data_IF_038925528247
#
_entry.id   IF_038925528247
#
_cell.length_a   1.000
_cell.length_b   1.000
_cell.length_c   1.000
_cell.angle_alpha   90.00
_cell.angle_beta   90.00
_cell.angle_gamma   90.00
#
_symmetry.space_group_name_H-M   'P 1'
#
loop_
_entity.id
_entity.type
_entity.pdbx_description
1 polymer ?
#
# COMPACT_ATOMS: atom_id res chain seq x y z
N UNK A 1 15.32 1.40 -12.22
CA UNK A 1 14.29 0.92 -10.97
C UNK A 1 14.62 0.24 -10.17
N UNK A 2 14.87 0.18 -9.08
CA UNK A 2 15.49 -0.37 -7.62
C UNK A 2 14.21 -1.04 -6.81
N UNK A 3 14.06 -2.71 -6.91
CA UNK A 3 13.41 -2.90 -5.77
C UNK A 3 13.60 -3.37 -4.75
N UNK A 4 13.23 -3.29 -3.42
CA UNK A 4 13.91 -3.14 -2.25
C UNK A 4 13.22 -4.25 -1.56
N UNK A 5 13.65 -5.19 -0.77
CA UNK A 5 13.57 -6.48 0.17
C UNK A 5 14.01 -5.58 1.34
N UNK A 6 12.92 -5.40 1.73
CA UNK A 6 13.04 -4.24 3.51
C UNK A 6 13.74 -5.08 4.00
N UNK A 7 14.74 -4.42 5.11
CA UNK A 7 16.03 -5.29 6.27
C UNK A 7 14.41 -6.81 6.99
N UNK A 8 15.22 -7.41 7.05
CA UNK A 8 14.89 -8.68 7.69
C UNK A 8 13.47 -9.24 7.21
N UNK A 9 13.26 -9.14 5.85
CA UNK A 9 12.31 -9.70 4.60
C UNK A 9 13.00 -9.91 3.32
N UNK A 10 13.01 -11.25 3.05
CA UNK A 10 13.52 -11.70 1.87
C UNK A 10 14.97 -12.02 1.73
N UNK A 11 15.28 -11.07 0.24
CA UNK A 11 16.68 -11.11 0.49
C UNK A 11 17.82 -10.41 1.22
N UNK A 12 17.41 -9.32 1.94
CA UNK A 12 17.53 -8.61 3.01
C UNK A 12 17.27 -9.39 4.85
N UNK A 13 17.11 -10.55 4.56
CA UNK A 13 16.67 -11.49 5.67
C UNK A 13 18.51 -11.82 7.04
N UNK A 14 18.81 -11.04 6.65
CA UNK A 14 20.59 -11.28 7.53
C UNK A 14 19.80 -10.33 9.05
N UNK A 15 19.05 -10.30 9.57
CA UNK A 15 18.72 -9.61 10.77
C UNK A 15 20.13 -9.55 11.90
N UNK A 16 19.99 -8.05 12.98
CA UNK A 16 20.68 -8.49 13.74
C UNK A 16 19.84 -8.26 15.18
N UNK A 17 18.85 -9.04 15.04
CA UNK A 17 17.73 -9.18 16.34
C UNK A 17 16.92 -10.72 15.94
N UNK A 18 17.05 -11.64 16.75
CA UNK A 18 16.46 -12.93 16.56
C UNK A 18 14.93 -12.75 16.63
N UNK A 19 14.05 -13.62 16.10
CA UNK A 19 12.48 -14.33 16.20
C UNK A 19 12.71 -15.43 16.54
N UNK A 20 11.47 -15.90 16.73
CA UNK A 20 10.86 -17.30 16.40
C UNK A 20 10.19 -17.12 15.83
N UNK A 21 9.97 -18.21 14.22
CA UNK A 21 9.21 -18.35 13.39
C UNK A 21 8.16 -19.24 13.52
N UNK A 22 6.89 -18.61 13.67
CA UNK A 22 5.85 -19.66 13.69
C UNK A 22 4.85 -19.77 12.34
N UNK A 23 4.82 -20.85 11.85
CA UNK A 23 3.82 -21.27 10.77
C UNK A 23 2.49 -20.58 11.47
N UNK A 24 1.64 -19.85 10.58
CA UNK A 24 0.58 -19.40 11.11
C UNK A 24 -0.53 -19.34 9.49
N UNK A 25 -1.18 -20.48 9.22
CA UNK A 25 -2.15 -20.18 8.45
C UNK A 25 -3.17 -18.96 8.23
N UNK A 26 -3.37 -18.54 7.19
CA UNK A 26 -3.88 -16.81 7.01
C UNK A 26 -4.17 -16.57 5.65
N UNK A 27 -4.03 -17.84 4.79
CA UNK A 27 -4.21 -17.44 3.33
C UNK A 27 -5.63 -17.05 2.58
N UNK A 28 -6.85 -17.79 3.73
CA UNK A 28 -8.46 -17.18 3.11
C UNK A 28 -8.58 -16.22 3.59
N UNK A 29 -7.71 -15.93 4.95
CA UNK A 29 -8.30 -14.42 5.12
C UNK A 29 -7.80 -13.17 4.55
N UNK A 30 -6.44 -13.87 3.97
CA UNK A 30 -5.34 -13.10 3.11
C UNK A 30 -6.40 -12.74 2.29
N UNK A 31 -6.61 -13.75 1.70
CA UNK A 31 -7.67 -13.74 0.23
C UNK A 31 -9.03 -12.05 -0.08
N UNK A 32 -9.78 -12.12 1.34
CA UNK A 32 -10.58 -11.43 1.43
C UNK A 32 -9.78 -10.18 1.96
N UNK A 33 -8.96 -9.89 2.76
CA UNK A 33 -8.48 -8.73 3.00
C UNK A 33 -7.36 -7.88 1.57
N UNK A 34 -7.08 -9.10 0.46
CA UNK A 34 -6.62 -8.11 -0.63
C UNK A 34 -7.65 -8.25 -1.90
N UNK A 35 -8.74 -8.34 -1.71
CA UNK A 35 -10.18 -8.00 -2.10
C UNK A 35 -10.05 -8.70 -3.73
N UNK A 36 -9.56 -10.35 -3.54
CA UNK A 36 -9.31 -11.31 -4.80
C UNK A 36 -11.40 -11.80 -4.95
N UNK A 37 -11.92 -11.70 -3.32
CA UNK A 37 -13.44 -11.85 -3.73
C UNK A 37 -13.83 -12.18 -1.88
N UNK A 38 -14.72 -12.75 -2.11
CA UNK A 38 -14.87 -13.37 -0.72
C UNK A 38 -14.81 -14.68 -0.48
N UNK A 39 -13.83 -15.61 0.22
CA UNK A 39 -13.20 -16.98 0.13
C UNK A 39 -14.72 -17.76 0.33
N UNK A 40 -14.89 -18.66 -0.31
CA UNK A 40 -13.86 -19.59 -1.46
C UNK A 40 -14.06 -18.65 -2.95
N UNK A 41 -14.82 -17.39 -2.65
CA UNK A 41 -15.05 -16.87 -4.51
C UNK A 41 -14.20 -15.99 -4.74
N UNK A 42 -13.98 -16.08 -5.89
CA UNK A 42 -13.20 -14.53 -6.64
C UNK A 42 -14.98 -13.87 -6.81
N UNK A 43 -14.54 -12.33 -6.58
CA UNK A 43 -15.56 -11.31 -7.41
C UNK A 43 -15.19 -11.94 -8.92
N UNK A 44 -16.75 -11.79 -9.55
CA UNK A 44 -16.74 -12.26 -10.70
C UNK A 44 -16.44 -11.50 -12.02
N UNK A 45 -15.91 -9.90 -11.83
CA UNK A 45 -15.54 -8.87 -12.53
C UNK A 45 -14.35 -8.88 -12.19
N UNK A 46 -13.49 -9.33 -11.21
CA UNK A 46 -11.65 -9.04 -10.34
C UNK A 46 -10.94 -9.50 -11.82
N UNK A 47 -9.29 -8.55 -11.56
CA UNK A 47 -8.70 -8.41 -12.39
C UNK A 47 -7.85 -9.29 -12.12
N UNK A 48 -7.84 -10.14 -10.95
CA UNK A 48 -6.82 -11.29 -10.62
C UNK A 48 -6.97 -12.45 -11.44
N UNK A 49 -5.75 -12.91 -12.43
CA UNK A 49 -6.24 -14.37 -13.27
C UNK A 49 -6.61 -15.50 -12.11
N UNK A 50 -7.87 -15.67 -12.40
CA UNK A 50 -8.64 -17.39 -12.10
C UNK A 50 -8.33 -17.98 -12.68
N UNK A 51 -7.83 -18.33 -13.88
CA UNK A 51 -8.04 -19.12 -14.46
C UNK A 51 -9.33 -20.14 -15.68
N UNK A 52 -9.81 -20.39 -16.22
CA UNK A 52 -10.97 -20.99 -16.58
C UNK A 52 -12.41 -21.18 -15.78
N UNK A 53 -13.24 -20.93 -16.13
CA UNK A 53 -14.66 -21.32 -15.51
C UNK A 53 -14.68 -20.84 -13.99
N UNK A 54 -13.94 -19.66 -13.55
CA UNK A 54 -14.05 -19.17 -12.24
C UNK A 54 -14.51 -20.35 -10.89
N UNK A 55 -13.55 -21.38 -10.81
CA UNK A 55 -13.46 -22.38 -10.00
C UNK A 55 -13.90 -21.71 -8.50
N UNK A 56 -14.85 -22.67 -7.81
CA UNK A 56 -14.87 -22.29 -6.21
C UNK A 56 -13.17 -22.96 -5.74
N UNK A 57 -12.59 -22.30 -4.91
CA UNK A 57 -11.78 -23.08 -4.24
C UNK A 57 -11.54 -23.61 -3.25
N UNK A 58 -10.78 -24.53 -3.16
CA UNK A 58 -10.82 -25.44 -1.91
C UNK A 58 -9.22 -25.30 -1.45
N UNK A 59 -8.84 -25.45 -0.03
CA UNK A 59 -7.85 -25.43 0.28
C UNK A 59 -6.69 -26.47 0.04
N UNK A 60 -6.70 -27.31 -0.67
CA UNK A 60 -6.30 -28.35 -1.67
C UNK A 60 -6.26 -28.65 -3.18
N UNK A 61 -7.32 -27.48 -3.45
CA UNK A 61 -7.23 -27.36 -5.18
C UNK A 61 -7.44 -25.94 -5.39
N UNK A 62 -6.67 -25.15 -5.88
CA UNK A 62 -6.25 -23.50 -5.87
C UNK A 62 -5.75 -23.63 -7.14
N UNK A 63 -6.29 -22.31 -8.14
CA UNK A 63 -5.77 -22.04 -9.47
C UNK A 63 -3.92 -21.93 -9.17
N UNK A 64 -3.18 -22.19 -10.13
CA UNK A 64 -2.04 -22.04 -10.51
C UNK A 64 -1.06 -20.43 -10.03
N UNK A 65 -1.97 -19.56 -10.59
CA UNK A 65 -1.73 -17.91 -10.41
C UNK A 65 -2.05 -17.86 -9.02
N UNK A 66 -3.07 -18.61 -7.90
CA UNK A 66 -3.49 -17.81 -6.70
C UNK A 66 -2.49 -18.79 -6.07
N UNK A 67 -2.11 -20.45 -6.10
CA UNK A 67 -0.76 -20.94 -5.56
C UNK A 67 0.57 -20.05 -6.11
N UNK A 68 0.41 -19.79 -6.80
CA UNK A 68 1.71 -18.38 -7.11
C UNK A 68 1.67 -17.24 -6.17
N UNK A 69 0.50 -16.65 -5.84
CA UNK A 69 0.44 -15.09 -5.37
C UNK A 69 0.78 -15.94 -3.59
N UNK A 70 0.10 -17.17 -3.11
CA UNK A 70 0.59 -16.85 -1.65
C UNK A 70 1.78 -17.34 -1.78
N UNK A 71 2.55 -18.13 -2.35
CA UNK A 71 3.99 -18.55 -2.43
C UNK A 71 4.82 -17.39 -2.74
N UNK A 72 4.67 -16.32 -2.88
CA UNK A 72 5.06 -14.87 -3.12
C UNK A 72 5.65 -14.24 -1.36
N UNK A 73 4.52 -14.46 -0.94
CA UNK A 73 5.13 -14.53 0.63
C UNK A 73 6.22 -14.34 1.34
N UNK A 74 6.61 -13.84 2.36
CA UNK A 74 7.80 -14.31 2.92
C UNK A 74 7.63 -13.47 4.36
N UNK A 75 8.15 -13.62 5.20
CA UNK A 75 8.45 -14.01 6.34
C UNK A 75 9.26 -12.84 6.67
N UNK A 76 9.10 -12.45 8.14
CA UNK A 76 10.42 -11.09 8.58
C UNK A 76 11.06 -11.76 9.22
N UNK A 77 12.48 -11.44 9.11
CA UNK A 77 13.54 -12.83 9.81
C UNK A 77 13.72 -12.29 11.42
N UNK A 78 13.47 -10.93 11.79
CA UNK A 78 13.52 -9.97 12.65
C UNK A 78 12.23 -8.62 13.16
N UNK A 79 12.08 -8.38 14.04
CA UNK A 79 10.78 -7.74 14.47
C UNK A 79 10.42 -6.67 13.43
N UNK A 80 9.91 -6.18 13.43
CA UNK A 80 9.21 -4.99 12.57
C UNK A 80 9.68 -3.88 13.45
N UNK A 81 10.70 -2.72 12.19
CA UNK A 81 10.74 -1.74 13.22
C UNK A 81 10.87 -0.84 11.76
N UNK A 82 10.55 0.24 11.97
CA UNK A 82 9.86 1.32 11.38
C UNK A 82 11.17 2.20 10.82
N UNK A 83 11.89 2.61 11.90
CA UNK A 83 13.05 3.72 12.20
C UNK A 83 14.24 2.94 11.24
N UNK A 84 14.90 1.14 11.54
CA UNK A 84 15.49 0.63 10.82
C UNK A 84 15.33 0.16 8.95
N UNK A 85 14.01 0.02 8.75
CA UNK A 85 13.67 0.13 7.26
C UNK A 85 13.45 1.37 6.66
N UNK A 86 13.36 2.73 7.12
CA UNK A 86 13.00 3.90 6.60
C UNK A 86 14.58 4.62 6.47
N UNK A 87 15.36 4.20 7.36
CA UNK A 87 17.15 4.55 7.04
C UNK A 87 17.63 3.68 6.36
N UNK A 88 17.62 2.65 6.26
CA UNK A 88 17.98 1.82 4.90
C UNK A 88 17.19 1.98 3.60
N UNK A 89 16.26 2.76 3.49
CA UNK A 89 15.59 3.31 2.27
C UNK A 89 16.24 4.91 2.26
N UNK A 90 16.03 5.52 3.01
CA UNK A 90 16.90 6.90 2.75
C UNK A 90 18.08 6.59 2.70
N UNK A 91 18.92 5.70 3.13
CA UNK A 91 20.89 5.32 2.67
C UNK A 91 20.25 5.16 1.11
N UNK A 92 19.63 4.11 0.90
CA UNK A 92 19.68 3.84 -0.75
C UNK A 92 19.25 5.58 -1.49
N UNK A 93 18.48 6.33 -0.94
CA UNK A 93 18.34 7.40 -1.99
C UNK A 93 19.45 8.43 -1.50
N UNK A 94 20.41 8.51 -0.52
CA UNK A 94 21.64 9.12 -0.31
C UNK A 94 22.37 8.39 -1.88
N UNK A 95 22.38 7.04 -2.28
CA UNK A 95 23.32 6.41 -3.05
C UNK A 95 23.17 6.72 -4.52
N UNK A 96 21.29 6.86 -4.78
CA UNK A 96 21.01 6.75 -6.24
C UNK A 96 20.69 8.41 -6.73
N UNK A 97 20.61 9.08 -5.86
CA UNK A 97 20.24 10.54 -5.93
C UNK A 97 18.74 10.31 -5.65
N UNK A 98 18.26 11.74 -6.32
CA UNK A 98 16.76 12.42 -6.22
C UNK A 98 16.07 10.73 -7.26
N UNK A 99 15.15 10.37 -6.90
CA UNK A 99 14.18 9.39 -7.46
C UNK A 99 12.72 9.73 -7.05
N UNK A 100 11.57 9.01 -7.47
CA UNK A 100 10.32 8.75 -7.10
C UNK A 100 10.61 7.52 -6.10
N UNK A 101 9.16 7.35 -5.06
CA UNK A 101 9.21 6.13 -4.34
C UNK A 101 7.71 5.41 -4.23
N UNK A 102 8.17 4.76 -4.95
CA UNK A 102 6.58 3.75 -5.24
C UNK A 102 6.23 2.90 -3.70
N UNK A 103 5.37 3.15 -3.04
CA UNK A 103 4.76 2.56 -1.95
C UNK A 103 3.60 1.19 -2.13
N UNK A 104 3.80 0.45 -1.36
CA UNK A 104 2.29 -0.39 -1.32
C UNK A 104 1.74 -1.00 0.20
N UNK A 105 1.13 -0.61 0.32
CA UNK A 105 0.33 -1.64 1.23
C UNK A 105 0.73 -0.46 2.90
N UNK A 106 0.90 -1.47 3.47
CA UNK A 106 2.21 -1.85 4.75
C UNK A 106 3.04 -0.46 4.59
N UNK A 107 3.91 -0.28 3.57
CA UNK A 107 5.07 0.53 3.08
C UNK A 107 4.50 1.97 3.29
N UNK A 108 2.92 1.96 3.09
CA UNK A 108 2.96 3.38 2.88
C UNK A 108 3.20 4.19 3.83
N UNK A 109 2.91 4.05 4.99
CA UNK A 109 3.76 4.91 6.49
C UNK A 109 5.59 4.67 6.45
N UNK A 110 6.01 3.90 5.84
CA UNK A 110 7.67 3.54 5.35
C UNK A 110 7.91 4.89 4.58
N UNK A 111 6.91 4.95 3.33
CA UNK A 111 7.47 6.15 2.48
C UNK A 111 7.02 7.49 3.17
N UNK A 112 6.03 7.34 3.75
CA UNK A 112 5.77 8.99 4.76
C UNK A 112 7.05 9.31 5.66
N UNK A 113 7.29 8.39 6.45
CA UNK A 113 8.92 8.27 6.78
C UNK A 113 10.06 9.12 5.75
N UNK A 114 10.43 8.12 5.21
CA UNK A 114 11.17 8.42 4.72
C UNK A 114 11.55 9.56 4.13
N UNK A 115 10.86 10.53 3.39
CA UNK A 115 10.50 11.25 2.60
C UNK A 115 10.68 12.36 3.65
N UNK A 116 10.82 12.37 5.05
CA UNK A 116 11.15 13.37 6.10
C UNK A 116 12.83 13.35 6.43
N UNK A 117 13.50 12.09 5.92
CA UNK A 117 14.89 11.64 6.22
C UNK A 117 15.82 12.28 5.12
N UNK A 118 15.12 12.28 3.75
CA UNK A 118 16.33 12.74 2.85
C UNK A 118 15.07 13.54 1.74
N UNK A 119 15.88 14.82 1.35
CA UNK A 119 15.39 15.39 0.17
C UNK A 119 15.56 14.86 -1.48
N UNK A 120 15.98 13.41 -1.69
CA UNK A 120 16.31 12.80 -2.69
C UNK A 120 14.64 11.68 -2.80
N UNK A 121 14.41 12.02 -2.05
CA UNK A 121 12.11 11.49 -2.42
C UNK A 121 11.51 12.55 -2.89
N UNK A 122 11.77 12.96 -4.49
CA UNK A 122 10.85 13.22 -5.35
C UNK A 122 9.43 13.46 -5.36
N UNK A 123 8.92 12.61 -5.09
CA UNK A 123 7.66 12.36 -5.32
C UNK A 123 7.39 10.97 -4.35
N UNK A 124 6.16 10.64 -4.05
CA UNK A 124 5.43 9.14 -3.47
C UNK A 124 4.12 8.97 -4.54
N UNK A 125 4.16 7.48 -4.74
CA UNK A 125 2.96 6.91 -5.18
C UNK A 125 2.57 5.75 -4.61
N UNK A 126 1.58 5.85 -3.87
CA UNK A 126 0.85 4.53 -2.70
C UNK A 126 0.06 3.81 -3.62
N UNK A 127 0.11 3.06 -3.49
CA UNK A 127 -0.83 1.84 -4.00
C UNK A 127 -1.21 0.94 -2.47
N UNK A 128 -2.72 1.68 -2.35
CA UNK A 128 -3.57 1.59 -1.10
C UNK A 128 -2.66 1.56 0.40
N UNK A 129 -2.18 2.52 0.36
CA UNK A 129 -1.28 2.52 1.73
C UNK A 129 -2.10 2.16 3.05
N UNK A 130 -1.94 1.86 4.39
CA UNK A 130 -2.79 0.83 5.81
C UNK A 130 -2.67 2.16 6.39
N UNK A 131 -1.85 2.94 6.59
CA UNK A 131 -1.45 3.95 7.47
C UNK A 131 -1.05 5.37 6.88
N UNK A 132 -1.53 6.44 7.88
CA UNK A 132 -1.72 7.81 7.13
C UNK A 132 -1.36 8.02 8.13
N UNK A 133 -0.17 9.48 7.89
CA UNK A 133 0.51 10.37 8.47
C UNK A 133 -0.37 11.65 8.75
N UNK A 134 -0.04 12.54 10.12
CA UNK A 134 -0.44 13.57 10.64
C UNK A 134 0.24 14.22 11.61
N UNK A 135 0.70 15.35 11.80
CA UNK A 135 1.33 16.72 12.44
C UNK A 135 0.68 16.31 14.22
N UNK A 136 1.52 16.00 14.94
CA UNK A 136 1.32 15.16 15.93
C UNK A 136 0.37 15.97 17.20
N UNK A 137 0.35 17.39 16.29
CA UNK A 137 -0.44 18.70 17.53
C UNK A 137 -1.93 18.75 16.62
N UNK A 138 -2.10 18.04 15.18
CA UNK A 138 -3.75 18.25 14.85
C UNK A 138 -3.97 16.67 14.29
N UNK A 139 -3.75 15.65 15.10
CA UNK A 139 -4.32 14.27 14.49
C UNK A 139 -6.08 14.27 14.41
N UNK A 140 -6.39 13.94 13.38
CA UNK A 140 -8.26 13.43 13.41
C UNK A 140 -8.43 12.33 14.44
N UNK A 141 -10.22 11.92 15.13
CA UNK A 141 -10.02 10.80 15.78
C UNK A 141 -9.53 9.46 14.98
N UNK A 142 -9.37 8.52 15.25
CA UNK A 142 -9.56 7.33 15.16
C UNK A 142 -10.75 7.00 13.94
N UNK A 143 -10.77 6.16 12.90
CA UNK A 143 -12.26 5.61 12.39
C UNK A 143 -12.14 4.20 12.57
N UNK A 144 -13.79 4.03 12.68
CA UNK A 144 -14.33 2.16 12.93
C UNK A 144 -13.72 2.18 14.29
N UNK A 145 -13.84 1.14 14.65
CA UNK A 145 -13.56 0.32 16.05
C UNK A 145 -12.84 -1.04 15.89
N UNK A 146 -12.93 -1.66 17.08
CA UNK A 146 -11.75 -2.97 16.99
C UNK A 146 -11.04 -3.65 15.36
N UNK A 147 -10.80 -4.60 14.85
CA UNK A 147 -10.12 -5.34 14.05
C UNK A 147 -10.23 -3.86 12.86
N UNK A 148 -11.23 -3.49 12.75
CA UNK A 148 -11.48 -2.64 11.44
C UNK A 148 -10.80 -1.07 11.72
N UNK A 149 -10.46 -0.80 13.02
CA UNK A 149 -9.97 0.34 13.44
C UNK A 149 -8.58 1.01 12.88
N UNK A 150 -8.56 2.51 12.13
CA UNK A 150 -7.58 3.06 11.46
C UNK A 150 -7.44 4.24 12.68
N UNK A 151 -5.85 3.88 12.84
CA UNK A 151 -5.47 5.33 13.87
C UNK A 151 -4.73 6.01 13.15
N UNK A 152 -4.50 7.35 13.46
CA UNK A 152 -3.55 8.14 12.80
C UNK A 152 -2.33 8.17 13.23
N UNK A 153 -1.28 8.25 12.55
CA UNK A 153 -0.08 8.18 12.77
C UNK A 153 0.47 9.67 13.27
N UNK A 154 0.97 9.89 13.90
CA UNK A 154 1.94 11.87 14.59
C UNK A 154 3.28 11.26 13.59
N UNK A 155 3.49 12.44 13.50
CA UNK A 155 4.63 12.97 12.81
C UNK A 155 4.89 13.93 13.05
N UNK A 156 5.95 14.53 13.48
CA UNK A 156 6.56 16.28 14.33
C UNK A 156 6.05 17.01 13.29
N UNK A 157 5.66 18.17 13.65
CA UNK A 157 5.09 19.06 12.73
C UNK A 157 6.17 19.41 11.69
N UNK A 158 7.41 19.53 12.08
CA UNK A 158 8.42 19.79 11.30
C UNK A 158 8.33 18.90 10.20
N UNK A 159 8.62 17.59 10.56
CA UNK A 159 8.53 16.76 9.30
C UNK A 159 7.19 16.26 8.26
N UNK A 160 6.04 16.64 9.22
CA UNK A 160 4.73 16.22 8.32
C UNK A 160 4.97 17.97 7.23
N UNK A 161 5.56 18.86 7.80
CA UNK A 161 5.85 19.82 6.69
C UNK A 161 6.91 19.11 5.62
N UNK A 162 7.62 18.17 5.58
CA UNK A 162 8.39 17.93 4.33
C UNK A 162 7.55 17.25 3.52
N UNK A 163 6.81 16.58 3.68
CA UNK A 163 5.80 15.75 2.92
C UNK A 163 4.34 17.02 2.04
N UNK A 164 4.31 17.86 2.70
CA UNK A 164 4.03 19.34 1.79
C UNK A 164 4.69 19.67 0.45
N UNK A 165 6.36 19.02 0.31
CA UNK A 165 7.01 19.74 -0.45
C UNK A 165 7.38 18.79 -1.56
N UNK A 166 6.75 18.10 -2.08
CA UNK A 166 6.78 16.85 -2.83
C UNK A 166 5.41 16.82 -3.34
N UNK A 167 5.22 15.98 -4.47
CA UNK A 167 3.87 15.75 -5.05
C UNK A 167 3.43 14.32 -3.70
N UNK A 168 1.95 14.12 -3.95
CA UNK A 168 2.52 12.54 -3.21
C UNK A 168 0.78 12.06 -3.94
N UNK A 169 0.58 11.03 -4.51
CA UNK A 169 -0.87 9.97 -4.78
C UNK A 169 -0.93 8.89 -3.92
N UNK A 170 -1.91 8.28 -3.88
CA UNK A 170 -2.73 7.29 -3.02
C UNK A 170 -3.19 6.81 -4.40
N UNK A 171 -3.06 5.39 -4.85
CA UNK A 171 -4.50 4.70 -5.72
C UNK A 171 -4.75 4.03 -4.71
N UNK A 172 -6.57 4.23 -4.49
CA UNK A 172 -7.63 2.71 -4.19
C UNK A 172 -7.81 2.05 -5.70
N UNK A 173 -8.31 0.50 -5.73
CA UNK A 173 -8.55 -0.48 -6.38
C UNK A 173 -9.84 -0.19 -6.86
N UNK A 174 -10.67 -1.37 -6.80
CA UNK A 174 -12.24 -1.37 -6.65
C UNK A 174 -12.63 -2.68 -5.52
N UNK A 175 -13.88 -3.01 -5.67
CA UNK A 175 -14.36 -3.58 -4.81
C UNK A 175 -14.37 -3.19 -2.89
N UNK A 176 -14.06 -1.72 -2.62
CA UNK A 176 -14.19 -0.74 -1.50
C UNK A 176 -15.84 -0.56 -1.36
N UNK A 177 -16.85 -1.25 -0.93
CA UNK A 177 -18.08 -0.69 -0.90
C UNK A 177 -18.21 0.91 0.05
N UNK A 178 -19.19 1.91 -0.60
CA UNK A 178 -19.20 3.29 -0.25
C UNK A 178 -19.52 3.36 1.09
N UNK A 179 -19.73 2.39 1.49
CA UNK A 179 -20.40 2.61 3.11
C UNK A 179 -20.35 1.92 4.32
N UNK A 180 -20.55 0.40 3.91
CA UNK A 180 -19.97 -0.40 4.77
C UNK A 180 -19.93 -1.98 4.29
N UNK A 181 -19.17 -3.31 5.09
CA UNK A 181 -19.42 -3.69 4.96
C UNK A 181 -19.14 -4.95 6.20
N UNK A 182 -19.86 -6.46 5.96
CA UNK A 182 -19.77 -7.30 7.38
C UNK A 182 -18.55 -8.09 6.98
N UNK A 183 -17.71 -7.96 6.03
CA UNK A 183 -16.29 -8.59 5.90
C UNK A 183 -15.47 -8.09 7.21
N UNK A 184 -15.12 -8.01 8.04
CA UNK A 184 -14.21 -7.04 8.72
C UNK A 184 -12.94 -6.10 8.38
N UNK A 185 -12.68 -7.43 6.89
CA UNK A 185 -11.03 -6.86 6.18
C UNK A 185 -11.91 -6.46 5.18
N UNK A 186 -12.77 -6.04 4.60
CA UNK A 186 -13.40 -4.93 3.96
C UNK A 186 -13.89 -3.61 4.01
N UNK A 187 -14.75 -3.77 5.25
CA UNK A 187 -14.60 -2.94 6.61
C UNK A 187 -13.31 -1.89 6.61
N UNK A 188 -12.39 -2.72 6.56
CA UNK A 188 -10.78 -1.87 7.22
C UNK A 188 -10.57 -1.18 5.79
N UNK A 189 -11.18 -1.28 4.84
CA UNK A 189 -10.73 -0.74 3.33
C UNK A 189 -11.36 0.41 3.44
N UNK A 190 -12.50 0.67 3.40
CA UNK A 190 -13.73 1.73 3.44
C UNK A 190 -12.83 2.97 4.55
N UNK A 191 -12.54 2.47 5.87
CA UNK A 191 -12.27 2.87 6.77
C UNK A 191 -10.66 3.59 6.56
N UNK A 192 -9.81 3.09 5.97
CA UNK A 192 -8.44 3.37 4.87
C UNK A 192 -8.71 4.70 4.50
N UNK A 193 -9.23 4.41 3.38
CA UNK A 193 -10.04 5.37 1.96
C UNK A 193 -10.18 6.79 3.26
N UNK A 194 -11.42 6.41 3.96
CA UNK A 194 -11.42 7.60 4.63
C UNK A 194 -10.30 8.45 5.00
N UNK A 195 -9.79 7.51 6.42
CA UNK A 195 -8.49 8.17 6.52
C UNK A 195 -8.08 8.52 5.89
N UNK A 196 -7.29 8.42 4.60
CA UNK A 196 -6.55 8.76 3.62
C UNK A 196 -7.30 10.12 2.97
N UNK A 197 -8.24 9.97 3.04
CA UNK A 197 -8.56 11.81 2.50
C UNK A 197 -8.91 12.28 3.27
N UNK A 198 -8.38 12.09 4.98
CA UNK A 198 -7.79 13.09 5.96
C UNK A 198 -7.06 13.41 5.68
N UNK A 199 -5.46 12.47 5.24
CA UNK A 199 -4.33 12.85 5.62
C UNK A 199 -3.94 14.15 4.04
N UNK A 200 -4.61 13.74 2.66
CA UNK A 200 -4.73 14.25 1.57
C UNK A 200 -5.27 15.78 2.03
N UNK A 201 -6.44 15.85 2.62
CA UNK A 201 -6.92 17.19 3.24
C UNK A 201 -5.54 17.89 3.75
N UNK A 202 -5.10 17.14 5.10
CA UNK A 202 -4.29 17.91 6.17
C UNK A 202 -2.90 18.25 5.24
N UNK A 203 -2.26 17.92 4.00
CA UNK A 203 -1.44 17.96 3.79
C UNK A 203 -1.80 19.32 2.64
N UNK A 204 -2.48 19.14 1.95
CA UNK A 204 -3.22 20.19 1.30
C UNK A 204 -3.87 21.48 1.91
N UNK A 205 -4.19 21.26 2.85
CA UNK A 205 -4.40 22.42 3.84
C UNK A 205 -3.27 23.37 4.20
N UNK A 206 -1.90 23.02 4.47
CA UNK A 206 -0.46 23.19 4.32
C UNK A 206 0.15 23.69 3.20
N UNK A 207 -0.26 23.83 1.89
CA UNK A 207 0.15 24.51 0.63
C UNK A 207 0.74 23.43 -0.06
N UNK A 208 0.17 21.75 0.61
CA UNK A 208 1.32 20.28 -0.42
C UNK A 208 0.02 20.16 -1.61
N UNK A 209 0.58 19.25 -2.30
CA UNK A 209 0.02 18.49 -3.63
C UNK A 209 -0.10 17.16 -3.54
N UNK A 210 -1.14 16.65 -2.12
CA UNK A 210 -1.58 15.75 -2.70
C UNK A 210 -2.71 15.18 -2.84
N UNK A 211 -2.83 13.89 -3.30
CA UNK A 211 -4.15 13.47 -4.16
C UNK A 211 -4.80 11.64 -3.86
N UNK A 212 -5.62 11.80 -4.19
CA UNK A 212 -6.21 10.52 -4.21
C UNK A 212 -6.69 10.01 -5.66
N UNK A 213 -6.29 8.88 -6.12
CA UNK A 213 -7.37 7.87 -7.54
C UNK A 213 -8.07 7.15 -6.80
N UNK A 214 -9.16 6.73 -7.51
CA UNK A 214 -9.75 5.57 -7.24
C UNK A 214 -10.29 5.03 -8.55
N UNK A 215 -9.47 3.93 -9.04
CA UNK A 215 -9.84 2.96 -9.96
C UNK A 215 -11.36 3.40 -11.19
N UNK A 216 -12.16 2.95 -10.28
CA UNK A 216 -13.59 2.86 -10.33
C UNK A 216 -14.42 4.02 -11.09
N UNK A 217 -13.40 5.24 -10.31
CA UNK A 217 -13.80 7.00 -11.09
C UNK A 217 -13.53 7.41 -12.19
N UNK A 218 -12.62 6.21 -12.70
CA UNK A 218 -12.00 6.44 -14.24
C UNK A 218 -12.53 5.36 -15.09
N UNK A 219 -13.45 4.96 -14.64
CA UNK A 219 -14.28 3.62 -14.92
C UNK A 219 -13.47 2.18 -15.15
N UNK A 220 -12.52 1.85 -14.30
CA UNK A 220 -11.61 1.12 -14.50
C UNK A 220 -11.90 0.00 -13.22
N UNK A 221 -12.66 -1.05 -13.57
CA UNK A 221 -13.15 -2.07 -12.33
C UNK A 221 -12.45 -3.65 -12.31
N UNK A 222 -12.74 -4.07 -11.10
CA UNK A 222 -12.20 -5.52 -10.88
C UNK A 222 -10.93 -5.36 -10.12
N UNK A 223 -10.24 -4.35 -10.03
CA UNK A 223 -8.97 -4.34 -9.71
C UNK A 223 -8.49 -4.37 -8.07
N UNK A 224 -7.57 -5.43 -7.90
CA UNK A 224 -7.54 -5.94 -6.25
C UNK A 224 -6.28 -5.46 -5.91
N UNK A 225 -6.28 -5.66 -4.61
CA UNK A 225 -4.75 -4.94 -3.70
C UNK A 225 -3.80 -4.25 -4.37
N UNK A 226 -3.46 -5.56 -5.33
CA UNK A 226 -2.47 -5.00 -6.02
C UNK A 226 -2.94 -5.13 -7.50
N UNK A 227 -3.12 -4.05 -7.71
CA UNK A 227 -3.67 -3.66 -9.94
C UNK A 227 -2.09 -3.48 -10.02
N UNK A 228 -0.93 -3.69 -9.49
CA UNK A 228 -0.13 -3.13 -10.60
C UNK A 228 0.62 -4.43 -10.94
N UNK A 229 0.17 -5.63 -10.09
CA UNK A 229 0.04 -7.28 -10.56
C UNK A 229 -0.69 -7.93 -11.23
N UNK A 230 -2.58 -7.28 -11.36
CA UNK A 230 -3.47 -7.84 -12.11
C UNK A 230 -3.38 -8.11 -13.32
N UNK A 231 -4.63 -8.60 -14.42
CA UNK A 231 -4.03 -8.51 -15.80
C UNK A 231 -4.31 -7.15 -16.46
N UNK A 232 -4.53 -6.49 -16.09
CA UNK A 232 -5.07 -4.70 -16.68
C UNK A 232 -3.68 -4.10 -16.59
N UNK A 233 -2.54 -4.54 -15.80
CA UNK A 233 -1.03 -4.01 -14.82
C UNK A 233 -0.63 -3.04 -16.25
N UNK A 234 -1.06 -3.31 -17.10
CA UNK A 234 -0.06 -2.27 -18.19
C UNK A 234 -1.26 -0.95 -18.13
N UNK A 235 -2.35 -0.96 -18.10
CA UNK A 235 -3.41 0.24 -17.93
C UNK A 235 -3.03 0.99 -16.57
N UNK A 236 -3.06 -0.05 -15.94
CA UNK A 236 -2.00 0.85 -14.15
C UNK A 236 -1.25 1.36 -14.42
N UNK A 237 0.07 0.87 -14.93
CA UNK A 237 1.43 1.14 -15.44
C UNK A 237 1.26 2.94 -15.93
N UNK A 238 0.31 2.42 -17.26
CA UNK A 238 -0.30 3.86 -17.85
C UNK A 238 -0.79 5.27 -16.78
N UNK A 239 -1.42 4.78 -15.94
CA UNK A 239 -1.94 6.03 -14.93
C UNK A 239 -0.99 6.34 -14.11
N UNK A 240 0.30 5.87 -13.73
CA UNK A 240 1.71 6.32 -13.15
C UNK A 240 2.34 7.01 -14.52
N UNK A 241 2.30 6.54 -15.41
CA UNK A 241 3.92 7.46 -16.39
C UNK A 241 2.82 8.76 -16.37
N UNK A 242 1.56 8.58 -16.76
CA UNK A 242 0.95 10.02 -17.35
C UNK A 242 0.77 11.08 -16.03
N UNK A 243 0.87 10.24 -14.76
CA UNK A 243 1.12 11.14 -13.31
C UNK A 243 2.20 11.53 -13.19
N UNK A 244 3.61 10.76 -13.65
CA UNK A 244 4.48 11.14 -13.46
C UNK A 244 4.87 12.28 -14.46
N UNK A 245 4.93 12.12 -16.08
CA UNK A 245 4.47 12.89 -17.32
C UNK A 245 3.75 14.33 -16.92
N UNK A 246 2.79 14.58 -16.44
CA UNK A 246 2.35 16.08 -15.55
C UNK A 246 3.31 16.56 -14.54
N UNK A 247 4.10 15.71 -13.59
CA UNK A 247 4.46 16.20 -12.57
C UNK A 247 6.08 16.64 -13.00
N UNK A 248 6.58 16.41 -14.70
CA UNK A 248 7.81 16.29 -14.77
C UNK A 248 8.96 15.21 -14.40
N UNK A 249 8.53 14.18 -13.57
CA UNK A 249 8.80 13.43 -13.18
C UNK A 249 9.06 11.80 -13.40
N UNK A 250 9.23 11.93 -15.14
CA UNK A 250 9.69 11.17 -16.02
C UNK A 250 10.90 10.83 -16.56
N UNK A 251 11.61 11.80 -15.90
CA UNK A 251 13.02 11.39 -16.23
C UNK A 251 14.31 10.95 -15.50
N UNK A 252 13.22 10.56 -13.65
CA UNK A 252 13.88 9.92 -12.77
C UNK A 252 13.44 8.40 -13.05
#
# INVERSE_FOLDING_TARGET
MHIIDQPRTGRAGTSTQGITLTPTPGDQDLFVAWRLGVWPNFYPDTKFPQGAGNPSLSPTDVPPALNQFFRQMTVNTGPSDRTVITAGVAALFAEIGPAVLLTHSASGILGWVTATLTPNVRAIYAYEPTDYAFPSNALPAPIGTGAAQITPKPLSPSDFQKLTKIPIRIQYSDHIPSTSSPYVRVQTWINRVAMGKLMVAAINKKGGNASILHLPDLGIHGNTHFSFADVNNVQIADILSRWLDQHGLDRY
#
